data_IF_134442873530
#
_entry.id   IF_134442873530
#
_cell.length_a   1.000
_cell.length_b   1.000
_cell.length_c   1.000
_cell.angle_alpha   90.00
_cell.angle_beta   90.00
_cell.angle_gamma   90.00
#
_symmetry.space_group_name_H-M   'P 1'
#
loop_
_entity.id
_entity.type
_entity.pdbx_description
1 polymer ?
#
# COMPACT_ATOMS: atom_id res chain seq x y z
N UNK A 1 2.36 -17.15 -4.71
CA UNK A 1 2.46 -16.08 -4.85
C UNK A 1 1.71 -14.93 -5.08
N UNK A 2 0.86 -14.59 -4.51
CA UNK A 2 -0.10 -13.52 -5.11
C UNK A 2 0.21 -12.14 -4.98
N UNK A 3 0.31 -11.43 -5.97
CA UNK A 3 0.57 -9.64 -5.81
C UNK A 3 -0.72 -8.69 -5.49
N UNK A 4 -0.41 -8.23 -4.66
CA UNK A 4 -1.97 -7.21 -4.43
C UNK A 4 -1.39 -5.79 -4.45
N UNK A 5 -2.37 -4.27 -4.89
CA UNK A 5 -2.02 -3.36 -4.91
C UNK A 5 -2.54 -3.00 -3.37
N UNK A 6 -1.82 -2.23 -2.18
CA UNK A 6 -2.51 -1.62 -1.02
C UNK A 6 -3.08 -0.37 -1.43
N UNK A 7 -4.32 0.38 -0.60
CA UNK A 7 -4.44 1.20 -0.48
C UNK A 7 -3.85 1.92 0.97
N UNK A 8 -4.04 3.18 0.76
CA UNK A 8 -3.58 3.62 2.17
C UNK A 8 -4.35 3.42 3.44
N UNK A 9 -5.54 4.04 3.36
CA UNK A 9 -6.46 3.19 4.28
C UNK A 9 -5.80 1.35 4.95
N UNK A 10 -5.75 1.17 4.05
CA UNK A 10 -5.81 -0.49 4.54
C UNK A 10 -4.27 -0.75 5.28
N UNK A 11 -3.44 -0.09 4.65
CA UNK A 11 -1.69 -0.08 5.23
C UNK A 11 -1.95 0.46 6.24
N UNK A 12 -2.40 1.90 6.60
CA UNK A 12 -2.10 2.30 8.20
C UNK A 12 -3.14 1.99 9.43
N UNK A 13 -4.34 1.18 8.46
CA UNK A 13 -4.87 0.27 9.53
C UNK A 13 -4.05 -0.89 10.00
N UNK A 14 -3.80 -1.74 9.38
CA UNK A 14 -3.08 -2.81 9.26
C UNK A 14 -1.41 -2.67 10.36
N UNK A 15 -0.72 -1.80 9.89
CA UNK A 15 0.66 -1.00 10.57
C UNK A 15 0.17 -0.66 12.22
N UNK A 16 -1.54 -0.23 12.24
CA UNK A 16 -1.76 0.34 13.49
C UNK A 16 -2.46 -0.51 14.40
N UNK A 17 -1.80 -2.01 13.98
CA UNK A 17 -2.64 -3.09 14.60
C UNK A 17 -4.30 -2.84 14.55
N UNK A 18 -5.31 -2.13 13.86
CA UNK A 18 -6.51 -2.06 14.20
C UNK A 18 -6.81 -2.92 12.84
N UNK A 19 -8.57 -3.19 12.58
CA UNK A 19 -9.14 -4.36 12.24
C UNK A 19 -8.99 -3.61 10.77
N UNK A 20 -8.39 -3.62 9.56
CA UNK A 20 -9.22 -3.47 7.93
C UNK A 20 -10.64 -3.77 7.73
N UNK A 21 -10.82 -3.08 6.40
CA UNK A 21 -11.95 -2.90 6.40
C UNK A 21 -13.24 -4.69 6.35
N UNK A 22 -12.29 -5.63 5.99
CA UNK A 22 -12.47 -6.81 5.65
C UNK A 22 -11.70 -8.00 6.31
N UNK A 23 -11.82 -9.25 6.67
CA UNK A 23 -11.20 -10.07 7.09
C UNK A 23 -10.40 -10.34 5.68
N UNK A 24 -11.12 -10.51 4.60
CA UNK A 24 -10.35 -10.83 3.71
C UNK A 24 -8.86 -10.31 3.25
N UNK A 25 -8.82 -9.16 3.33
CA UNK A 25 -7.51 -8.29 3.44
C UNK A 25 -6.89 -8.06 4.78
N UNK A 26 -7.47 -8.47 5.38
CA UNK A 26 -6.52 -8.81 6.62
C UNK A 26 -5.75 -10.43 6.47
N UNK A 27 -6.28 -11.24 6.05
CA UNK A 27 -5.59 -12.77 5.76
C UNK A 27 -4.58 -11.88 4.74
N UNK A 28 -4.75 -11.30 3.56
CA UNK A 28 -3.73 -10.95 2.57
C UNK A 28 -2.63 -10.71 3.69
N UNK A 29 -2.65 -9.49 3.88
CA UNK A 29 -1.74 -8.93 4.57
C UNK A 29 -0.89 -9.58 5.88
N UNK A 30 -1.85 -10.77 6.61
CA UNK A 30 -0.91 -11.42 7.54
C UNK A 30 -0.18 -12.64 6.64
N UNK A 31 -0.90 -12.48 5.65
CA UNK A 31 -0.37 -13.88 4.81
C UNK A 31 1.30 -13.15 3.77
N UNK A 32 1.29 -12.21 3.57
CA UNK A 32 1.88 -11.32 3.49
C UNK A 32 3.10 -11.31 4.53
N UNK A 33 2.86 -11.00 5.14
CA UNK A 33 3.97 -11.16 6.58
C UNK A 33 4.31 -12.29 7.04
N UNK A 34 3.73 -13.27 6.55
CA UNK A 34 4.44 -14.76 6.55
C UNK A 34 4.83 -15.44 5.26
N UNK A 35 5.57 -14.16 4.89
CA UNK A 35 6.09 -14.34 3.03
C UNK A 35 5.18 -15.21 2.21
N UNK A 36 4.14 -15.54 1.86
CA UNK A 36 2.94 -15.67 1.19
C UNK A 36 2.51 -14.98 0.04
N UNK A 37 2.37 -14.25 0.15
CA UNK A 37 2.06 -12.56 -0.74
C UNK A 37 2.91 -11.92 -0.71
N UNK A 38 2.77 -10.67 -1.85
CA UNK A 38 3.67 -9.81 -2.15
C UNK A 38 2.85 -8.27 -2.62
N UNK A 39 2.76 -7.80 -0.86
CA UNK A 39 2.05 -6.29 -1.41
C UNK A 39 2.86 -5.61 -1.96
N UNK A 40 2.24 -5.12 -3.15
CA UNK A 40 2.97 -4.09 -4.00
C UNK A 40 2.38 -2.41 -3.48
N UNK A 41 3.68 -1.51 -2.46
CA UNK A 41 3.07 -0.17 -2.84
C UNK A 41 3.21 1.03 -3.16
N UNK A 42 2.56 1.17 -3.95
CA UNK A 42 2.37 2.83 -4.72
C UNK A 42 3.17 3.88 -4.20
N UNK A 43 4.53 4.52 -5.28
CA UNK A 43 4.39 5.87 -4.41
C UNK A 43 3.35 6.76 -3.92
N UNK A 44 2.16 6.68 -4.71
CA UNK A 44 0.85 7.64 -4.19
C UNK A 44 0.64 7.14 -3.12
N UNK A 45 0.26 5.90 -2.53
CA UNK A 45 -0.14 5.93 -1.51
C UNK A 45 1.22 6.24 0.00
N UNK A 46 2.29 6.19 -0.67
CA UNK A 46 3.73 7.21 0.36
C UNK A 46 3.67 8.39 0.43
N UNK A 47 2.92 8.84 -0.71
CA UNK A 47 2.72 10.11 -0.42
C UNK A 47 1.63 10.53 0.27
N UNK A 48 0.36 10.37 0.09
CA UNK A 48 -0.94 10.46 1.07
C UNK A 48 -0.25 9.83 2.57
N UNK A 49 0.55 8.96 2.92
CA UNK A 49 0.88 8.77 4.12
C UNK A 49 1.53 9.90 4.57
N UNK A 50 2.64 10.71 4.45
CA UNK A 50 3.10 11.78 4.44
C UNK A 50 2.32 12.64 4.49
N UNK A 51 0.90 13.35 3.70
CA UNK A 51 0.25 14.19 3.66
C UNK A 51 -0.73 14.15 5.07
N UNK A 52 -0.92 12.38 5.26
CA UNK A 52 -1.51 12.58 6.45
C UNK A 52 -1.13 12.59 7.84
N UNK A 53 0.43 12.21 7.94
CA UNK A 53 1.04 12.72 8.97
C UNK A 53 1.67 14.02 8.99
N UNK A 54 2.08 14.61 8.19
CA UNK A 54 2.00 15.82 8.38
C UNK A 54 1.01 16.96 8.60
N UNK A 55 -0.69 16.69 8.39
CA UNK A 55 -1.85 16.96 9.07
C UNK A 55 -2.06 16.49 10.56
N UNK A 56 -0.64 15.45 11.25
CA UNK A 56 -1.20 14.96 12.58
C UNK A 56 -2.79 14.26 12.42
N UNK A 57 -2.59 13.56 11.81
CA UNK A 57 -3.92 12.32 11.22
C UNK A 57 -3.71 11.07 11.65
N UNK A 58 -2.25 10.89 11.28
CA UNK A 58 -1.79 9.43 11.89
C UNK A 58 -0.74 9.33 12.18
N UNK A 59 -0.59 8.65 13.37
CA UNK A 59 0.75 8.36 14.38
C UNK A 59 2.48 7.80 13.15
N UNK A 60 1.75 7.29 12.10
CA UNK A 60 2.49 6.62 11.31
C UNK A 60 3.24 7.73 10.54
N UNK A 61 4.99 7.79 10.60
CA UNK A 61 5.40 8.12 9.73
C UNK A 61 6.09 7.43 8.64
N UNK A 62 6.76 8.07 7.07
CA UNK A 62 7.13 7.51 6.10
C UNK A 62 8.00 6.44 6.44
N UNK A 63 9.17 6.75 7.35
CA UNK A 63 10.48 5.95 8.22
C UNK A 63 9.79 4.72 8.47
N UNK A 64 8.73 4.65 8.87
CA UNK A 64 8.02 2.85 9.48
C UNK A 64 7.50 2.22 8.72
N UNK A 65 7.29 2.98 7.22
CA UNK A 65 7.24 1.97 5.90
C UNK A 65 8.50 1.63 4.86
N UNK A 66 9.45 2.57 4.99
CA UNK A 66 10.65 2.54 4.65
C UNK A 66 11.36 1.17 5.07
N UNK A 67 11.14 1.16 6.94
CA UNK A 67 11.96 0.04 7.77
C UNK A 67 11.25 -1.35 7.06
N UNK A 68 10.16 -1.33 6.66
CA UNK A 68 9.42 -2.55 6.37
C UNK A 68 9.71 -2.72 5.05
N UNK A 69 9.78 -1.74 4.00
CA UNK A 69 10.58 -2.46 2.42
C UNK A 69 11.72 -2.76 2.47
N UNK A 70 12.42 -2.40 3.29
CA UNK A 70 13.94 -2.41 4.05
C UNK A 70 14.04 -4.12 4.23
N UNK A 71 13.76 -3.97 5.31
CA UNK A 71 13.51 -5.55 5.92
C UNK A 71 12.50 -6.38 5.86
N UNK A 72 12.20 -6.39 4.54
CA UNK A 72 11.18 -7.20 4.08
C UNK A 72 11.04 -7.78 2.43
N UNK A 73 11.24 -8.88 2.19
CA UNK A 73 11.30 -9.47 0.61
C UNK A 73 9.17 -9.60 0.34
N UNK A 74 8.77 -9.32 1.01
CA UNK A 74 7.37 -9.09 0.60
C UNK A 74 6.11 -8.01 0.66
N UNK A 75 7.04 -6.46 1.05
CA UNK A 75 6.32 -5.59 0.85
C UNK A 75 7.71 -4.58 0.04
N UNK A 76 7.00 -4.20 -1.33
CA UNK A 76 7.99 -3.92 -2.70
C UNK A 76 7.01 -2.33 -2.85
N UNK A 77 7.98 -1.05 -2.91
CA UNK A 77 7.73 -0.01 -3.72
C UNK A 77 7.48 -0.07 -5.13
N UNK A 78 6.09 0.57 -5.61
CA UNK A 78 6.16 0.73 -7.14
C UNK A 78 6.39 2.43 -7.42
N UNK A 79 6.84 2.08 -7.97
CA UNK A 79 7.54 3.91 -8.38
C UNK A 79 6.31 4.67 -9.62
N UNK A 80 6.45 5.81 -8.70
CA UNK A 80 5.04 6.52 -10.04
C UNK A 80 5.63 6.50 -11.24
N UNK A 81 5.64 6.14 -12.44
CA UNK A 81 5.49 6.51 -13.86
C UNK A 81 4.37 6.83 -14.83
N UNK A 82 4.80 7.99 -16.05
CA UNK A 82 3.78 8.14 -16.45
C UNK A 82 2.88 7.15 -17.35
N UNK A 83 3.26 5.61 -17.45
CA UNK A 83 2.56 4.75 -18.43
C UNK A 83 1.67 4.73 -16.98
N UNK A 84 1.89 4.32 -15.63
CA UNK A 84 1.32 4.15 -14.25
C UNK A 84 0.34 4.85 -14.09
N UNK A 85 0.17 6.26 -14.79
CA UNK A 85 -0.47 7.60 -14.88
C UNK A 85 -1.86 7.27 -16.13
N UNK A 86 -0.78 6.76 -17.15
CA UNK A 86 -1.66 6.97 -18.31
C UNK A 86 -2.51 5.26 -18.15
N UNK A 87 -2.13 4.30 -17.37
CA UNK A 87 -2.93 3.40 -17.20
C UNK A 87 -4.36 3.23 -16.22
N UNK A 88 -3.66 4.32 -15.17
CA UNK A 88 -5.23 4.64 -14.30
C UNK A 88 -5.79 5.54 -14.67
N UNK A 89 -5.71 6.60 -15.85
CA UNK A 89 -6.80 7.00 -16.90
C UNK A 89 -7.02 6.63 -17.73
N UNK A 90 -6.88 5.75 -18.47
CA UNK A 90 -7.14 5.43 -19.95
C UNK A 90 -7.98 3.82 -19.85
N UNK A 91 -7.88 3.67 -17.95
CA UNK A 91 -9.20 2.32 -18.06
C UNK A 91 -10.40 3.07 -18.15
N UNK A 92 -10.73 3.79 -18.32
CA UNK A 92 -12.28 4.40 -18.98
C UNK A 92 -12.38 4.32 -20.09
N UNK A 93 -11.43 4.43 -20.94
CA UNK A 93 -11.62 4.47 -22.47
C UNK A 93 -11.65 3.71 -23.65
N UNK A 94 -11.85 2.20 -22.77
CA UNK A 94 -11.92 1.27 -23.47
C UNK A 94 -13.72 0.73 -23.38
N UNK A 95 -14.26 1.04 -22.65
CA UNK A 95 -15.94 1.09 -22.51
C UNK A 95 -16.84 2.18 -23.83
N UNK A 96 -15.80 2.30 -25.03
CA UNK A 96 -16.90 2.51 -25.78
C UNK A 96 -17.12 1.95 -27.33
#
# INVERSE_FOLDING_TARGET
MNKFVIDTQALIKFLNGKKVISDSVESILKDADAGKNIIIIPSVVLFEICYLQEKGRIPIALKDIEEIIENSFNYVEEKLSLNIIKAALYRNCMTD
#
